data_IF_363675059758
#
_entry.id   IF_363675059758
#
_cell.length_a   1.000
_cell.length_b   1.000
_cell.length_c   1.000
_cell.angle_alpha   90.00
_cell.angle_beta   90.00
_cell.angle_gamma   90.00
#
_symmetry.space_group_name_H-M   'P 1'
#
loop_
_entity.id
_entity.type
_entity.pdbx_description
1 polymer ?
#
# COMPACT_ATOMS: atom_id res chain seq x y z
N UNK A 1 -16.07 -29.99 -46.95
CA UNK A 1 -16.07 -28.76 -46.01
C UNK A 1 -16.69 -29.03 -44.98
N UNK A 2 -16.22 -29.26 -43.73
CA UNK A 2 -16.46 -29.71 -42.38
C UNK A 2 -15.66 -30.60 -41.30
N UNK A 3 -14.22 -30.31 -41.75
CA UNK A 3 -13.26 -30.48 -40.52
C UNK A 3 -12.75 -29.72 -39.96
N UNK A 4 -12.61 -28.58 -40.66
CA UNK A 4 -11.81 -27.33 -40.17
C UNK A 4 -12.35 -26.49 -39.10
N UNK A 5 -13.32 -26.57 -39.27
CA UNK A 5 -14.45 -25.69 -37.74
C UNK A 5 -14.20 -26.39 -36.34
N UNK A 6 -13.89 -27.79 -36.21
CA UNK A 6 -13.72 -28.29 -34.92
C UNK A 6 -12.48 -27.87 -33.66
N UNK A 7 -10.94 -27.56 -34.53
CA UNK A 7 -9.90 -27.10 -34.31
C UNK A 7 -9.96 -25.60 -33.60
N UNK A 8 -10.90 -24.91 -33.71
CA UNK A 8 -10.78 -23.50 -33.27
C UNK A 8 -10.98 -23.60 -31.78
N UNK A 9 -12.27 -24.59 -31.37
CA UNK A 9 -12.80 -24.27 -30.23
C UNK A 9 -11.66 -25.24 -28.81
N UNK A 10 -10.87 -25.90 -29.84
CA UNK A 10 -9.77 -26.48 -28.71
C UNK A 10 -8.86 -25.56 -28.28
N UNK A 11 -8.68 -24.61 -28.67
CA UNK A 11 -7.60 -23.50 -28.30
C UNK A 11 -8.00 -22.47 -27.25
N UNK A 12 -9.49 -22.64 -27.31
CA UNK A 12 -10.49 -21.55 -26.13
C UNK A 12 -10.64 -21.96 -24.82
N UNK A 13 -10.01 -23.51 -24.49
CA UNK A 13 -10.48 -24.16 -22.85
C UNK A 13 -8.61 -24.33 -22.39
N UNK A 14 -7.56 -24.11 -23.24
CA UNK A 14 -6.60 -24.02 -22.44
C UNK A 14 -5.99 -22.64 -21.59
N UNK A 15 -6.74 -21.46 -22.07
CA UNK A 15 -6.50 -20.13 -21.03
C UNK A 15 -6.98 -19.91 -20.42
N UNK A 16 -7.80 -20.65 -19.51
CA UNK A 16 -8.28 -20.34 -18.45
C UNK A 16 -8.14 -21.34 -17.22
N UNK A 17 -6.79 -22.09 -17.21
CA UNK A 17 -6.46 -22.70 -16.33
C UNK A 17 -5.12 -22.25 -15.24
N UNK A 18 -5.06 -20.79 -15.86
CA UNK A 18 -3.51 -20.32 -15.14
C UNK A 18 -4.14 -19.14 -14.06
N UNK A 19 -4.75 -18.85 -13.92
CA UNK A 19 -5.50 -17.60 -13.25
C UNK A 19 -5.09 -18.06 -11.87
N UNK A 20 -5.90 -19.13 -10.65
CA UNK A 20 -5.63 -18.99 -9.86
C UNK A 20 -4.94 -18.59 -8.68
N UNK A 21 -3.40 -19.03 -9.26
CA UNK A 21 -2.07 -18.79 -8.24
C UNK A 21 -1.65 -18.07 -7.92
N UNK A 22 -1.99 -16.51 -8.75
CA UNK A 22 -1.64 -15.24 -8.23
C UNK A 22 -2.48 -14.58 -7.42
N UNK A 23 -4.01 -14.86 -6.90
CA UNK A 23 -5.05 -14.45 -6.18
C UNK A 23 -4.55 -15.39 -4.83
N UNK A 24 -3.97 -16.32 -4.57
CA UNK A 24 -3.72 -17.17 -3.29
C UNK A 24 -2.58 -16.55 -2.55
N UNK A 25 -1.44 -15.71 -3.83
CA UNK A 25 -0.56 -15.48 -3.23
C UNK A 25 -0.37 -13.92 -2.91
N UNK A 26 -1.39 -12.99 -3.73
CA UNK A 26 -1.69 -11.27 -3.49
C UNK A 26 -2.48 -11.30 -1.68
N UNK A 27 -3.38 -12.46 -1.51
CA UNK A 27 -4.53 -12.78 -0.50
C UNK A 27 -3.39 -12.96 0.35
N UNK A 28 -2.51 -13.87 0.84
CA UNK A 28 -1.11 -13.94 1.51
C UNK A 28 -0.23 -13.08 2.25
N UNK A 29 0.42 -12.23 1.21
CA UNK A 29 0.96 -11.27 1.38
C UNK A 29 0.13 -10.25 1.41
N UNK A 30 -1.26 -10.13 2.03
CA UNK A 30 -1.98 -9.18 2.76
C UNK A 30 -2.17 -9.27 3.93
N UNK A 31 -2.18 -10.57 4.53
CA UNK A 31 -2.78 -11.61 6.07
C UNK A 31 -1.04 -11.31 6.30
N UNK A 32 0.54 -11.57 5.84
CA UNK A 32 1.39 -11.36 6.24
C UNK A 32 2.05 -10.33 6.79
N UNK A 33 1.24 -9.06 5.33
CA UNK A 33 1.62 -7.42 5.59
C UNK A 33 1.02 -6.87 6.85
N UNK A 34 -0.43 -7.43 7.20
CA UNK A 34 -1.05 -6.97 8.34
C UNK A 34 -0.66 -7.92 9.56
N UNK A 35 -0.22 -9.21 9.46
CA UNK A 35 0.21 -9.91 10.78
C UNK A 35 1.31 -8.90 11.18
N UNK A 36 2.68 -8.66 10.60
CA UNK A 36 3.89 -8.48 10.35
C UNK A 36 3.34 -6.64 11.24
N UNK A 37 2.56 -5.47 10.56
CA UNK A 37 1.71 -4.22 11.34
C UNK A 37 1.68 -4.62 12.61
N UNK A 38 0.77 -5.67 13.00
CA UNK A 38 0.39 -5.82 14.66
C UNK A 38 1.42 -6.48 15.19
N UNK A 39 2.72 -6.89 14.88
CA UNK A 39 4.07 -7.25 15.23
C UNK A 39 4.54 -6.37 15.46
N UNK A 40 4.83 -5.28 14.86
CA UNK A 40 4.42 -3.85 15.16
C UNK A 40 6.59 -3.88 14.01
N UNK A 41 6.60 -5.05 13.11
CA UNK A 41 7.71 -5.13 12.13
C UNK A 41 7.04 -4.59 11.04
N UNK A 42 6.98 -3.32 11.03
CA UNK A 42 6.59 -2.49 9.92
C UNK A 42 7.36 -2.93 8.60
N UNK A 43 8.95 -2.27 8.63
CA UNK A 43 9.64 -2.91 7.06
C UNK A 43 9.05 -3.86 6.30
N UNK A 44 8.58 -5.17 7.33
CA UNK A 44 8.23 -6.54 6.94
C UNK A 44 7.11 -6.12 6.67
N UNK A 45 6.30 -5.66 6.96
CA UNK A 45 4.58 -4.86 6.56
C UNK A 45 4.56 -4.20 5.04
N UNK A 46 5.46 -3.43 5.37
CA UNK A 46 5.72 -2.63 3.84
C UNK A 46 5.89 -3.38 2.74
N UNK A 47 7.14 -4.33 3.19
CA UNK A 47 7.50 -5.17 1.97
C UNK A 47 6.52 -5.68 1.57
N UNK A 48 5.36 -6.72 2.43
CA UNK A 48 4.54 -7.40 1.44
C UNK A 48 3.00 -6.41 1.37
N UNK A 49 2.99 -5.66 1.22
CA UNK A 49 1.87 -4.83 0.65
C UNK A 49 2.65 -4.47 -0.41
N UNK A 50 3.71 -4.25 -0.78
CA UNK A 50 4.22 -3.29 -1.76
C UNK A 50 3.77 -5.23 -3.08
N UNK A 51 3.89 -5.85 -2.15
CA UNK A 51 3.99 -7.36 -3.29
C UNK A 51 2.81 -6.68 -4.05
N UNK A 52 1.74 -6.50 -3.22
CA UNK A 52 0.67 -6.23 -3.77
C UNK A 52 0.43 -4.81 -5.25
N UNK A 53 1.23 -4.06 -4.99
CA UNK A 53 1.17 -2.97 -5.47
C UNK A 53 1.99 -3.39 -6.56
N UNK A 54 3.12 -4.05 -6.76
CA UNK A 54 3.64 -4.49 -7.38
C UNK A 54 2.76 -5.43 -8.97
N UNK A 55 1.66 -6.35 -8.07
CA UNK A 55 0.95 -6.80 -8.95
C UNK A 55 -0.59 -6.20 -9.15
N UNK A 56 0.00 -4.78 -9.63
CA UNK A 56 -1.33 -3.91 -10.08
C UNK A 56 -2.18 -2.88 -9.43
N UNK A 57 -2.52 -3.88 -8.11
CA UNK A 57 -3.50 -3.43 -7.07
C UNK A 57 -3.11 -2.25 -6.65
N UNK A 58 -3.39 -0.96 -6.96
CA UNK A 58 -2.96 0.10 -6.65
C UNK A 58 -4.56 1.24 -6.26
N UNK A 59 -4.94 0.61 -5.02
CA UNK A 59 -6.09 1.85 -4.63
C UNK A 59 -5.62 2.32 -3.03
N UNK A 60 -6.46 2.76 -2.86
CA UNK A 60 -6.48 3.88 -1.92
C UNK A 60 -6.38 3.64 -0.37
N UNK A 61 -6.61 2.00 -0.26
CA UNK A 61 -6.62 1.50 0.89
C UNK A 61 -5.41 0.91 1.52
N UNK A 62 -4.93 0.06 0.02
CA UNK A 62 -3.45 -0.42 -0.08
C UNK A 62 -2.41 0.97 0.20
N UNK A 63 -3.09 2.12 -0.70
CA UNK A 63 -1.67 3.64 0.02
C UNK A 63 -1.84 3.76 1.29
N UNK A 64 -2.85 3.77 2.01
CA UNK A 64 -3.08 3.76 3.19
C UNK A 64 -2.19 3.05 3.88
N UNK A 65 -2.91 1.66 3.92
CA UNK A 65 -1.91 0.57 4.78
C UNK A 65 -0.51 0.95 5.04
N UNK A 66 0.15 1.60 3.45
CA UNK A 66 1.58 1.47 3.69
C UNK A 66 1.99 2.39 3.80
N UNK A 67 0.88 3.88 3.93
CA UNK A 67 1.21 4.83 4.97
C UNK A 67 1.60 4.84 6.06
N UNK A 68 0.70 4.45 7.00
CA UNK A 68 0.43 3.55 8.12
C UNK A 68 1.87 2.67 8.79
N UNK A 69 2.16 2.36 8.06
CA UNK A 69 3.64 1.19 8.09
C UNK A 69 4.38 2.32 8.65
N UNK A 70 4.45 3.32 7.26
CA UNK A 70 5.75 4.16 7.15
C UNK A 70 5.79 5.19 8.46
N UNK A 71 4.59 5.83 8.68
CA UNK A 71 4.39 6.23 10.13
C UNK A 71 4.69 6.04 11.54
N UNK A 72 4.46 4.61 11.44
CA UNK A 72 4.23 3.76 12.84
C UNK A 72 6.06 3.51 12.79
N UNK A 73 6.63 3.51 11.94
CA UNK A 73 8.35 2.90 11.45
C UNK A 73 9.13 4.33 11.88
N UNK A 74 8.53 5.58 11.61
CA UNK A 74 8.60 7.10 12.16
C UNK A 74 10.08 7.26 10.83
N UNK A 75 9.33 7.39 9.75
CA UNK A 75 9.68 7.72 8.55
C UNK A 75 8.24 8.40 7.99
N UNK A 76 8.61 9.83 8.34
CA UNK A 76 7.16 10.85 8.42
C UNK A 76 7.62 10.83 6.92
N UNK A 77 8.47 11.06 5.95
CA UNK A 77 8.84 11.32 4.60
C UNK A 77 7.83 10.58 3.46
N UNK A 78 7.94 9.45 3.81
CA UNK A 78 7.34 8.02 3.11
C UNK A 78 5.99 7.56 3.39
N UNK A 79 5.37 7.97 4.79
CA UNK A 79 4.28 8.21 5.46
C UNK A 79 2.90 9.21 4.64
N UNK A 80 3.72 10.13 4.76
CA UNK A 80 3.15 11.55 3.78
C UNK A 80 2.98 11.44 2.47
N UNK A 81 4.04 10.92 1.60
CA UNK A 81 3.86 10.43 0.12
C UNK A 81 2.73 9.46 -0.18
N UNK A 82 2.70 8.40 0.83
CA UNK A 82 1.94 7.42 0.64
C UNK A 82 0.31 7.69 0.77
N UNK A 83 0.25 9.15 2.16
CA UNK A 83 -1.26 9.12 2.32
C UNK A 83 -1.53 10.29 1.09
N UNK A 84 -0.80 10.70 0.62
CA UNK A 84 -1.30 11.96 -0.46
C UNK A 84 -1.67 10.97 -1.88
N UNK A 85 -0.61 9.86 -1.85
CA UNK A 85 -1.75 9.09 -2.77
C UNK A 85 -2.90 8.33 -3.00
N UNK A 86 -3.30 7.79 -1.67
CA UNK A 86 -4.10 7.60 -1.03
C UNK A 86 -5.58 8.41 -1.17
N UNK A 87 -5.16 10.17 -0.47
CA UNK A 87 -6.11 10.88 -0.79
C UNK A 87 -6.78 11.20 -2.18
N UNK A 88 -5.60 11.08 -3.49
CA UNK A 88 -6.06 11.55 -4.65
C UNK A 88 -7.30 10.10 -4.57
N UNK A 89 -7.09 8.90 -4.72
CA UNK A 89 -8.21 8.02 -4.86
C UNK A 89 -9.13 8.29 -3.91
N UNK A 90 -9.24 8.80 -2.59
CA UNK A 90 -10.02 8.79 -1.92
C UNK A 90 -10.48 10.33 -1.11
N UNK A 91 -10.41 11.28 -1.84
CA UNK A 91 -10.52 12.76 -1.08
C UNK A 91 -11.43 13.06 0.37
N UNK A 92 -11.93 12.18 0.46
CA UNK A 92 -13.01 12.69 1.48
C UNK A 92 -12.63 11.90 2.95
N UNK A 93 -12.22 10.61 2.75
CA UNK A 93 -11.61 9.40 3.83
C UNK A 93 -11.12 10.75 4.94
N UNK A 94 -11.85 10.69 6.31
CA UNK A 94 -11.97 11.32 7.30
C UNK A 94 -10.47 11.02 8.08
N UNK A 95 -9.98 9.24 8.05
CA UNK A 95 -8.99 8.76 8.70
C UNK A 95 -8.10 9.29 7.67
N UNK A 96 -7.84 9.19 7.03
CA UNK A 96 -6.75 9.56 5.46
C UNK A 96 -6.10 10.81 5.72
N UNK A 97 -7.23 11.78 5.63
CA UNK A 97 -6.85 13.18 6.41
C UNK A 97 -6.29 13.60 7.65
N UNK A 98 -7.00 12.60 8.85
CA UNK A 98 -6.28 13.08 9.97
C UNK A 98 -4.67 12.16 9.99
N UNK A 99 -4.66 10.89 9.41
CA UNK A 99 -3.17 10.30 9.68
C UNK A 99 -2.69 11.17 8.64
N UNK A 100 -2.47 11.72 7.52
CA UNK A 100 -1.71 12.96 6.84
C UNK A 100 -1.76 14.11 7.65
N UNK A 101 -2.73 14.68 7.89
CA UNK A 101 -2.52 16.17 8.80
C UNK A 101 -1.51 15.76 10.27
N UNK A 102 -1.61 14.03 11.21
CA UNK A 102 -1.03 13.92 11.99
C UNK A 102 0.93 13.51 11.66
N UNK A 103 0.89 13.18 10.55
CA UNK A 103 2.26 12.86 10.03
C UNK A 103 2.86 14.49 9.88
N UNK A 104 2.11 15.39 8.97
CA UNK A 104 2.48 16.87 9.17
C UNK A 104 3.22 17.38 10.65
N UNK A 105 2.43 17.42 11.67
CA UNK A 105 2.46 17.88 12.63
C UNK A 105 4.03 16.91 13.53
N UNK A 106 4.18 15.81 13.31
CA UNK A 106 5.35 15.50 13.63
C UNK A 106 6.80 16.19 13.17
N UNK A 107 6.25 15.65 11.84
CA UNK A 107 7.70 16.38 11.16
C UNK A 107 8.08 18.28 11.47
N UNK A 108 6.51 18.94 11.54
CA UNK A 108 6.85 20.37 12.09
C UNK A 108 7.72 20.45 13.25
N UNK A 109 7.59 19.31 14.62
CA UNK A 109 7.88 19.38 15.70
C UNK A 109 9.50 19.00 15.68
N UNK A 110 9.64 17.59 14.71
CA UNK A 110 10.95 17.79 14.52
C UNK A 110 11.78 18.67 14.00
N UNK A 111 11.16 19.46 13.21
CA UNK A 111 12.06 20.73 12.71
C UNK A 111 12.18 21.89 13.49
N UNK A 112 11.62 21.97 14.68
CA UNK A 112 11.31 22.93 15.84
C UNK A 112 12.53 21.98 17.07
N UNK A 113 12.48 20.94 17.31
CA UNK A 113 13.51 20.57 18.11
C UNK A 113 14.90 20.86 17.59
N UNK A 114 14.74 20.84 16.42
CA UNK A 114 16.38 20.96 16.06
C UNK A 114 16.95 22.06 15.33
N UNK A 115 16.14 23.38 15.63
CA UNK A 115 16.59 24.99 16.19
C UNK A 115 17.05 25.05 17.10
N UNK A 116 17.23 24.50 17.76
CA UNK A 116 17.69 24.60 19.82
C UNK A 116 16.70 25.81 20.65
N UNK A 117 16.91 25.82 21.54
CA UNK A 117 15.72 27.18 22.05
C UNK A 117 16.01 28.57 21.95
N UNK A 118 15.11 28.37 20.94
CA UNK A 118 15.05 29.96 20.33
C UNK A 118 15.78 30.75 21.91
N UNK A 119 16.00 31.60 21.98
CA UNK A 119 16.61 32.68 23.28
C UNK A 119 15.35 33.68 22.83
N UNK A 120 14.52 33.52 24.07
CA UNK A 120 13.54 34.59 24.10
C UNK A 120 14.62 35.97 24.72
N UNK A 121 15.19 36.80 24.02
CA UNK A 121 15.83 37.93 24.57
C UNK A 121 14.55 38.56 24.77
#
# INVERSE_FOLDING_TARGET
MMILKRSIWSLLLVAFLAAPIQADELTRAFLDGAKNYDAENYDAAIAEFSKIIAAGIKNGKMFYNIGNAYLKSGDLGNAMLWYERALKLRPNDPDLKFNHQYALTLVKDAKEDNRGPILKV
#
